data_IF_061687439355
#
_entry.id   IF_061687439355
#
_cell.length_a   1.000
_cell.length_b   1.000
_cell.length_c   1.000
_cell.angle_alpha   90.00
_cell.angle_beta   90.00
_cell.angle_gamma   90.00
#
_symmetry.space_group_name_H-M   'P 1'
#
loop_
_entity.id
_entity.type
_entity.pdbx_description
1 polymer ?
#
# COMPACT_ATOMS: atom_id res chain seq x y z
N UNK A 1 13.14 19.48 -33.71
CA UNK A 1 12.59 18.25 -33.63
C UNK A 1 12.91 17.71 -32.61
N UNK A 2 11.29 17.79 -32.15
CA UNK A 2 11.36 16.89 -30.47
C UNK A 2 11.12 15.42 -30.51
N UNK A 3 12.59 14.82 -30.12
CA UNK A 3 12.06 12.97 -29.87
C UNK A 3 10.74 12.78 -29.27
N UNK A 4 10.21 12.48 -29.92
CA UNK A 4 8.77 11.75 -29.08
C UNK A 4 9.06 10.69 -28.28
N UNK A 5 8.49 11.23 -27.26
CA UNK A 5 9.39 10.22 -25.40
C UNK A 5 10.45 10.72 -24.60
N UNK A 6 10.63 11.80 -25.24
CA UNK A 6 11.81 12.69 -24.07
C UNK A 6 11.28 13.34 -22.94
N UNK A 7 10.21 13.50 -23.22
CA UNK A 7 9.18 14.36 -21.76
C UNK A 7 8.38 13.03 -21.01
N UNK A 8 8.26 12.01 -21.40
CA UNK A 8 7.96 10.63 -21.18
C UNK A 8 8.35 9.96 -19.79
N UNK A 9 8.43 10.52 -18.64
CA UNK A 9 9.18 10.48 -17.30
C UNK A 9 8.54 9.13 -16.86
N UNK A 10 9.17 8.07 -16.78
CA UNK A 10 8.76 6.86 -15.98
C UNK A 10 8.94 6.56 -14.79
N UNK A 11 7.47 6.74 -13.61
CA UNK A 11 7.64 7.07 -12.74
C UNK A 11 6.86 5.31 -12.18
N UNK A 12 7.32 5.56 -11.16
CA UNK A 12 6.29 4.19 -10.24
C UNK A 12 6.01 4.55 -8.67
N UNK A 13 4.94 4.23 -8.44
CA UNK A 13 4.70 4.59 -6.92
C UNK A 13 5.11 3.12 -5.89
N UNK A 14 5.63 3.49 -5.04
CA UNK A 14 5.94 2.92 -4.12
C UNK A 14 5.47 2.59 -2.76
N UNK A 15 4.19 1.72 -2.30
CA UNK A 15 3.16 2.21 -0.94
C UNK A 15 4.25 1.09 -0.33
N UNK A 16 4.89 2.05 1.18
CA UNK A 16 5.74 1.36 2.45
C UNK A 16 5.05 1.24 3.72
N UNK A 17 5.46 0.31 4.21
CA UNK A 17 4.81 0.53 5.44
C UNK A 17 6.33 0.09 6.54
N UNK A 18 6.07 0.35 7.34
CA UNK A 18 7.12 -0.02 8.86
C UNK A 18 5.94 -0.05 10.09
N UNK A 19 6.42 -1.20 10.87
CA UNK A 19 5.83 -1.66 12.31
C UNK A 19 6.71 -0.55 13.17
N UNK A 20 5.60 -0.65 13.82
CA UNK A 20 6.89 -0.46 15.47
C UNK A 20 7.55 -1.17 16.16
N UNK A 21 7.20 -2.12 15.33
CA UNK A 21 8.75 -3.06 16.03
C UNK A 21 9.78 -3.30 14.93
N UNK A 22 9.97 -2.51 14.28
CA UNK A 22 10.97 -2.36 13.30
C UNK A 22 10.71 -3.24 12.16
N UNK A 23 9.94 -3.60 12.19
CA UNK A 23 9.59 -4.37 10.56
C UNK A 23 9.19 -3.33 9.12
N UNK A 24 9.74 -3.64 8.36
CA UNK A 24 9.22 -3.28 6.90
C UNK A 24 8.62 -4.30 6.19
N UNK A 25 7.14 -3.91 5.90
CA UNK A 25 6.35 -4.92 5.40
C UNK A 25 6.85 -5.02 3.88
N UNK A 26 6.22 -5.83 3.04
CA UNK A 26 6.60 -6.32 1.88
C UNK A 26 5.94 -4.75 1.27
N UNK A 27 6.65 -4.07 0.22
CA UNK A 27 6.04 -3.21 -0.52
C UNK A 27 4.55 -3.29 -1.67
N UNK A 28 4.06 -2.69 -1.55
CA UNK A 28 2.94 -2.25 -3.24
C UNK A 28 3.69 -2.08 -3.88
N UNK A 29 3.68 -1.98 -5.14
CA UNK A 29 4.30 -1.42 -6.15
C UNK A 29 3.53 -1.11 -7.88
N UNK A 30 3.07 -0.08 -7.79
CA UNK A 30 2.33 0.25 -8.71
C UNK A 30 3.21 0.80 -10.18
N UNK A 31 2.75 0.10 -11.24
CA UNK A 31 3.57 0.64 -12.52
C UNK A 31 2.34 1.40 -13.74
N UNK A 32 2.69 1.87 -14.09
CA UNK A 32 1.88 2.83 -15.17
C UNK A 32 2.08 1.45 -16.19
N UNK A 33 0.71 1.25 -16.87
CA UNK A 33 0.22 0.98 -17.87
C UNK A 33 -1.34 -0.30 -17.81
N UNK A 34 -1.64 -0.60 -18.76
CA UNK A 34 -3.10 -1.49 -18.72
C UNK A 34 -2.79 -3.13 -18.72
N UNK A 35 -1.47 -3.81 -18.85
CA UNK A 35 -1.56 -5.02 -18.57
C UNK A 35 0.01 -5.44 -17.59
N UNK A 36 0.18 -6.53 -17.51
CA UNK A 36 1.36 -7.54 -16.64
C UNK A 36 2.92 -7.02 -17.72
N UNK A 37 2.77 -6.86 -18.70
CA UNK A 37 3.75 -6.29 -19.63
C UNK A 37 4.48 -5.18 -19.78
N UNK A 38 3.75 -4.15 -18.57
CA UNK A 38 4.24 -2.67 -17.77
C UNK A 38 5.46 -3.15 -17.11
N UNK A 39 4.97 -4.53 -16.13
CA UNK A 39 5.66 -4.46 -15.24
C UNK A 39 7.18 -4.79 -15.95
N UNK A 40 8.44 -4.64 -14.82
CA UNK A 40 9.84 -5.19 -14.90
C UNK A 40 10.06 -6.64 -14.80
N UNK A 41 10.59 -7.05 -16.11
CA UNK A 41 11.19 -8.56 -16.11
C UNK A 41 12.13 -8.78 -15.20
N UNK A 42 11.37 -8.87 -13.84
CA UNK A 42 12.58 -9.41 -12.33
C UNK A 42 11.39 -9.93 -11.68
N UNK A 43 11.87 -11.03 -11.14
CA UNK A 43 11.45 -11.90 -9.91
C UNK A 43 11.66 -11.14 -8.54
N UNK A 44 10.42 -10.62 -8.23
CA UNK A 44 10.09 -9.94 -6.79
C UNK A 44 10.18 -10.74 -5.97
N UNK A 45 10.86 -10.29 -4.36
CA UNK A 45 10.64 -11.12 -3.54
C UNK A 45 9.68 -11.87 -3.17
N UNK A 46 8.83 -12.97 -2.54
CA UNK A 46 7.59 -13.18 -2.36
C UNK A 46 7.28 -11.95 -0.82
N UNK A 47 5.34 -12.35 -1.14
CA UNK A 47 4.98 -11.27 -0.27
C UNK A 47 4.80 -10.26 -1.27
N UNK A 48 5.50 -8.99 -2.05
CA UNK A 48 5.40 -8.12 -2.72
C UNK A 48 4.39 -7.94 -3.30
N UNK A 49 3.53 -6.90 -3.31
CA UNK A 49 2.41 -6.53 -4.13
C UNK A 49 2.63 -5.70 -5.30
N UNK A 50 3.03 -6.89 -6.32
CA UNK A 50 2.99 -5.84 -8.04
C UNK A 50 2.26 -5.94 -8.93
N UNK A 51 1.77 -4.72 -9.06
CA UNK A 51 0.61 -4.61 -9.82
C UNK A 51 0.62 -3.08 -10.73
N UNK A 52 -0.53 -2.65 -11.32
CA UNK A 52 -0.31 -1.60 -12.37
C UNK A 52 -1.72 -0.68 -12.32
N UNK A 53 -1.84 0.60 -12.51
CA UNK A 53 -2.74 1.41 -12.91
C UNK A 53 -2.40 1.82 -14.47
N UNK A 54 -3.60 2.86 -15.30
CA UNK A 54 -3.19 3.68 -16.30
C UNK A 54 -2.06 4.82 -15.90
N UNK A 55 -2.01 4.98 -14.44
CA UNK A 55 -1.50 6.71 -14.12
C UNK A 55 -0.10 5.89 -13.16
N UNK A 56 0.23 4.86 -12.71
CA UNK A 56 0.90 4.57 -11.35
C UNK A 56 0.43 5.00 -10.26
N UNK A 57 -0.24 5.89 -10.22
CA UNK A 57 -1.16 6.23 -9.20
C UNK A 57 -1.95 5.20 -8.00
N UNK A 58 -1.71 5.69 -6.63
CA UNK A 58 -2.77 4.69 -6.04
C UNK A 58 -4.29 5.48 -6.02
N UNK A 59 -5.30 4.29 -6.27
CA UNK A 59 -6.82 4.93 -5.95
C UNK A 59 -6.92 3.44 -5.04
N UNK A 60 -8.27 3.31 -5.20
CA UNK A 60 -9.48 3.06 -4.03
C UNK A 60 -8.84 1.36 -4.01
N UNK A 61 -9.29 1.02 -5.69
CA UNK A 61 -8.17 -0.51 -5.77
C UNK A 61 -7.44 -0.84 -5.37
N UNK A 62 -6.26 -0.26 -5.89
CA UNK A 62 -5.00 -0.60 -5.35
C UNK A 62 -4.96 -0.73 -3.31
N UNK A 63 -6.03 0.17 -3.40
CA UNK A 63 -5.39 0.51 -1.47
C UNK A 63 -6.04 -0.66 -1.11
N UNK A 64 -7.38 -0.97 -1.74
CA UNK A 64 -8.00 -1.97 -0.82
C UNK A 64 -7.47 -3.52 -1.25
N UNK A 65 -6.53 -3.92 -2.60
CA UNK A 65 -5.43 -4.68 -2.81
C UNK A 65 -4.14 -4.71 -1.70
N UNK A 66 -3.94 -3.30 -1.43
CA UNK A 66 -2.89 -3.49 -0.24
C UNK A 66 -3.76 -3.72 0.99
N UNK A 67 -4.32 -3.49 1.57
CA UNK A 67 -5.23 -4.39 2.74
C UNK A 67 -5.07 -5.48 2.19
N UNK A 68 -5.59 -6.56 1.56
CA UNK A 68 -5.56 -7.58 1.59
C UNK A 68 -4.39 -8.14 1.23
N UNK A 69 -3.05 -7.91 0.27
CA UNK A 69 -2.00 -9.24 0.24
C UNK A 69 -0.87 -8.51 0.94
N UNK A 70 -1.02 -7.30 2.11
CA UNK A 70 0.03 -6.72 2.53
C UNK A 70 -0.40 -6.55 4.04
N UNK A 71 -1.21 -5.83 4.36
CA UNK A 71 -1.53 -5.48 5.73
C UNK A 71 -2.13 -6.20 6.51
N UNK A 72 -3.58 -7.30 6.27
CA UNK A 72 -3.82 -7.99 6.70
C UNK A 72 -3.27 -9.34 7.00
N UNK A 73 -2.69 -10.30 6.15
CA UNK A 73 -1.65 -11.18 6.49
C UNK A 73 -0.68 -10.45 7.57
N UNK A 74 0.17 -9.38 7.62
CA UNK A 74 0.81 -9.08 8.88
C UNK A 74 -0.03 -9.00 9.79
N UNK A 75 -0.52 -8.38 9.65
CA UNK A 75 -1.96 -8.37 11.17
C UNK A 75 -2.14 -9.90 11.76
N UNK A 76 -2.55 -10.20 11.32
CA UNK A 76 -2.74 -11.86 11.40
C UNK A 76 -1.19 -12.67 12.11
N UNK A 77 -0.80 -12.84 11.29
CA UNK A 77 0.60 -13.31 11.88
C UNK A 77 1.30 -12.57 12.89
N UNK A 78 1.11 -11.15 13.00
CA UNK A 78 1.34 -11.11 14.23
C UNK A 78 0.90 -11.14 15.44
N UNK A 79 -0.71 -11.20 15.07
CA UNK A 79 -1.47 -11.82 16.52
C UNK A 79 -1.11 -13.35 16.57
N UNK A 80 -1.21 -13.84 15.69
CA UNK A 80 -0.73 -15.44 15.79
C UNK A 80 0.69 -15.51 16.89
N UNK A 81 1.54 -15.15 16.41
CA UNK A 81 3.31 -14.79 16.74
C UNK A 81 2.87 -14.58 18.67
N UNK A 82 2.22 -12.97 18.69
CA UNK A 82 1.72 -12.74 19.95
C UNK A 82 0.88 -13.35 20.86
N UNK A 83 0.42 -14.39 20.28
CA UNK A 83 -0.88 -15.27 21.27
C UNK A 83 -2.35 -13.97 21.45
N UNK A 84 -2.45 -13.34 20.92
CA UNK A 84 -3.40 -12.21 20.59
C UNK A 84 -4.96 -12.84 19.88
N UNK A 85 -6.13 -12.37 20.34
CA UNK A 85 -7.42 -12.97 19.79
C UNK A 85 -7.64 -12.33 18.83
N UNK A 86 -7.91 -12.88 17.53
CA UNK A 86 -7.92 -12.28 15.96
C UNK A 86 -8.27 -11.02 15.85
N UNK A 87 -9.36 -10.54 17.19
CA UNK A 87 -9.97 -9.22 16.79
C UNK A 87 -9.24 -8.10 17.33
N UNK A 88 -8.58 -8.27 18.18
CA UNK A 88 -7.15 -7.88 18.81
C UNK A 88 -7.19 -6.20 17.93
N UNK A 89 -7.29 -4.95 18.44
CA UNK A 89 -7.37 -4.03 17.85
C UNK A 89 -5.87 -3.86 17.24
N UNK A 90 -5.57 -3.09 15.77
CA UNK A 90 -4.45 -2.87 15.35
C UNK A 90 -4.33 -1.20 14.87
N UNK A 91 -3.70 -0.34 14.80
CA UNK A 91 -3.53 0.80 14.76
C UNK A 91 -2.71 1.07 13.17
N UNK A 92 -3.11 1.52 12.30
CA UNK A 92 -2.28 1.96 11.22
C UNK A 92 -2.26 3.51 10.61
N UNK A 93 -0.77 4.21 10.64
CA UNK A 93 -0.66 5.44 10.62
C UNK A 93 -0.50 5.64 9.03
N UNK A 94 -1.50 6.78 8.34
CA UNK A 94 -1.65 6.97 7.27
C UNK A 94 -1.49 8.35 6.65
N UNK A 95 -0.74 8.76 5.70
CA UNK A 95 -0.69 10.36 5.56
C UNK A 95 -1.96 11.02 4.81
N UNK A 96 -2.39 11.81 5.11
CA UNK A 96 -3.74 12.69 4.46
C UNK A 96 -3.77 12.40 2.95
N UNK A 97 -3.05 11.53 2.15
CA UNK A 97 -3.51 11.46 0.78
C UNK A 97 -4.96 10.77 0.24
N UNK A 98 -5.42 11.15 -0.67
CA UNK A 98 -7.03 10.91 -1.27
C UNK A 98 -7.13 9.45 -1.22
N UNK A 99 -6.46 8.70 -1.29
CA UNK A 99 -6.62 7.52 -1.70
C UNK A 99 -6.73 6.79 -0.37
N UNK A 100 -6.05 7.20 0.34
CA UNK A 100 -6.11 6.56 2.19
C UNK A 100 -6.98 6.84 3.00
N UNK A 101 -7.88 8.01 2.35
CA UNK A 101 -9.26 8.30 2.99
C UNK A 101 -10.43 8.03 2.41
N UNK A 102 -10.40 7.39 1.38
CA UNK A 102 -11.38 6.70 0.70
C UNK A 102 -12.40 5.99 1.80
N UNK A 103 -13.94 6.04 1.60
CA UNK A 103 -14.52 5.30 2.47
C UNK A 103 -14.94 4.07 2.28
N UNK A 104 -14.39 3.43 1.54
CA UNK A 104 -14.39 1.94 1.33
C UNK A 104 -12.90 1.30 1.55
N UNK A 105 -11.90 1.70 1.23
CA UNK A 105 -10.72 1.61 1.90
C UNK A 105 -10.73 1.70 3.77
N UNK A 106 -12.09 2.51 4.42
CA UNK A 106 -11.76 2.86 5.59
C UNK A 106 -12.63 1.85 6.20
N UNK A 107 -14.00 1.35 5.66
CA UNK A 107 -14.59 0.11 5.90
C UNK A 107 -13.76 -1.06 5.94
N UNK A 108 -12.92 -1.11 4.74
CA UNK A 108 -12.25 -2.49 5.57
C UNK A 108 -11.01 -2.37 6.25
N UNK A 109 -10.91 -1.67 6.67
CA UNK A 109 -9.18 -0.94 8.02
C UNK A 109 -10.79 -1.63 8.92
N UNK A 110 -12.00 -1.06 9.49
CA UNK A 110 -12.74 -1.13 10.16
C UNK A 110 -13.14 -2.62 10.35
N UNK A 111 -14.07 -3.51 9.30
CA UNK A 111 -13.95 -4.70 9.21
C UNK A 111 -12.93 -5.66 10.21
N UNK A 112 -11.91 -5.08 10.24
CA UNK A 112 -10.81 -5.98 10.53
C UNK A 112 -9.72 -5.47 11.81
N UNK A 113 -10.78 -4.69 12.58
CA UNK A 113 -10.70 -3.95 13.99
C UNK A 113 -9.05 -3.25 13.73
N UNK A 114 -8.97 -2.44 12.16
CA UNK A 114 -7.58 -1.86 12.17
C UNK A 114 -7.96 -0.22 12.28
N UNK A 115 -7.62 0.67 13.34
CA UNK A 115 -7.99 2.04 13.65
C UNK A 115 -6.71 2.60 12.67
N UNK A 116 -7.60 3.96 11.68
CA UNK A 116 -6.47 4.19 11.19
C UNK A 116 -6.42 5.78 11.78
N UNK A 117 -5.19 6.22 11.70
CA UNK A 117 -4.54 7.05 12.10
C UNK A 117 -4.14 7.98 11.02
N UNK A 118 -4.59 9.58 10.53
CA UNK A 118 -4.39 10.02 9.98
C UNK A 118 -3.01 11.32 10.43
N UNK A 119 -1.48 11.47 10.00
CA UNK A 119 -1.06 12.34 10.07
C UNK A 119 -0.67 13.14 8.83
N UNK A 120 -0.96 14.81 9.05
CA UNK A 120 -0.58 15.69 8.26
C UNK A 120 0.91 15.94 8.31
N UNK A 121 1.46 16.41 7.06
CA UNK A 121 3.04 16.96 6.85
C UNK A 121 2.92 18.12 7.80
N UNK A 122 2.31 18.60 7.82
CA UNK A 122 2.30 19.99 8.76
C UNK A 122 2.67 19.62 10.24
N UNK A 123 3.00 18.66 10.82
CA UNK A 123 3.00 18.27 11.95
C UNK A 123 4.48 18.99 12.52
N UNK A 124 5.47 19.27 12.05
CA UNK A 124 6.77 19.69 12.03
C UNK A 124 7.04 21.19 11.41
N UNK A 125 6.53 22.42 11.72
CA UNK A 125 6.35 23.24 11.47
C UNK A 125 6.17 24.71 12.36
#
# INVERSE_FOLDING_TARGET
>A
MSVIGMEDKREITVLLACSLAGNLLPPQLLFAGKTTNCHLKFTFPAGWDVWHTDSHWNNTDTMIRYIENILIPYYDKQRELLGLVPEQPGVALFDVFKAHQDPLFLTELEKRNIIPVFVSSKLWT
#
